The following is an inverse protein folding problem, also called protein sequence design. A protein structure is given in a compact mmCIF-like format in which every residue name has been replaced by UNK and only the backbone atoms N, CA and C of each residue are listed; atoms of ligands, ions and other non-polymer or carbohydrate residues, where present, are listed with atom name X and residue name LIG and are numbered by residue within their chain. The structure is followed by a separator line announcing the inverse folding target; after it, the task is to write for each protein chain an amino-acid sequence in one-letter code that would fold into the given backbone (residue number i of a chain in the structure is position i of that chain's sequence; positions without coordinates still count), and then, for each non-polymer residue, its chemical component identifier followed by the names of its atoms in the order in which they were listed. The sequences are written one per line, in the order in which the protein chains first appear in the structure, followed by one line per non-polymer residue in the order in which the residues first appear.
data_IF_983244211256
#
_entry.id   IF_983244211256
#
_cell.length_a   1.000
_cell.length_b   1.000
_cell.length_c   1.000
_cell.angle_alpha   90.00
_cell.angle_beta   90.00
_cell.angle_gamma   90.00
#
_symmetry.space_group_name_H-M   'P 1'
#
loop_
_entity.id
_entity.type
_entity.pdbx_description
1 polymer ?
#
# COMPACT_ATOMS: atom_id res chain seq x y z
N UNK A 1 24.92 -26.25 42.61
CA UNK A 1 25.96 -24.91 42.13
C UNK A 1 25.17 -24.86 40.20
N UNK A 2 24.25 -24.07 40.11
CA UNK A 2 23.49 -23.38 39.34
C UNK A 2 24.66 -22.63 37.81
N UNK A 3 23.78 -22.81 36.83
CA UNK A 3 24.84 -22.51 35.43
C UNK A 3 25.03 -20.88 35.34
N UNK A 4 26.00 -20.56 35.04
CA UNK A 4 26.50 -18.91 34.49
C UNK A 4 26.07 -18.92 33.56
N UNK A 5 25.71 -17.55 32.90
CA UNK A 5 25.19 -16.99 32.05
C UNK A 5 26.59 -16.63 31.24
N UNK A 6 26.73 -17.30 29.95
CA UNK A 6 27.79 -17.35 28.58
C UNK A 6 29.10 -18.29 28.98
N UNK A 7 28.68 -19.54 29.74
CA UNK A 7 29.36 -20.83 30.12
C UNK A 7 30.21 -21.06 28.35
N UNK A 8 29.89 -20.98 27.79
CA UNK A 8 30.70 -21.64 26.31
C UNK A 8 29.87 -22.83 25.86
N UNK A 9 29.19 -23.25 26.44
CA UNK A 9 28.54 -24.64 26.16
C UNK A 9 27.06 -24.54 25.32
N UNK A 10 26.46 -23.46 24.57
CA UNK A 10 25.61 -23.09 23.81
C UNK A 10 24.01 -23.52 24.77
N UNK A 11 23.13 -22.64 24.13
CA UNK A 11 22.08 -22.96 24.66
C UNK A 11 21.32 -24.13 24.06
N UNK A 12 21.16 -25.10 25.18
CA UNK A 12 20.75 -26.49 25.51
C UNK A 12 19.54 -26.49 25.04
N UNK A 13 18.92 -26.04 24.08
CA UNK A 13 17.55 -26.57 23.40
C UNK A 13 16.23 -25.61 24.20
N UNK A 14 16.28 -24.50 23.29
CA UNK A 14 15.23 -23.62 23.24
C UNK A 14 14.61 -23.56 21.70
N UNK A 15 13.65 -22.94 21.30
CA UNK A 15 13.07 -22.63 20.16
C UNK A 15 13.70 -21.36 19.40
N UNK A 16 13.90 -22.11 18.20
CA UNK A 16 14.78 -21.04 17.34
C UNK A 16 14.38 -19.86 17.05
N UNK A 17 14.94 -18.74 17.52
CA UNK A 17 14.18 -17.49 16.78
C UNK A 17 13.79 -17.08 15.74
N UNK A 18 12.53 -17.13 15.05
CA UNK A 18 11.70 -17.15 14.30
C UNK A 18 10.90 -18.04 13.96
N UNK A 19 11.37 -19.74 14.64
CA UNK A 19 9.91 -20.45 14.86
C UNK A 19 8.82 -19.88 14.68
N UNK A 20 7.81 -20.27 14.08
CA UNK A 20 6.40 -19.69 13.69
C UNK A 20 5.42 -20.36 14.65
N UNK A 21 4.59 -19.41 15.53
CA UNK A 21 4.55 -20.03 17.23
C UNK A 21 2.91 -21.03 16.40
N UNK A 22 4.08 -22.62 16.56
CA UNK A 22 2.83 -23.60 16.78
C UNK A 22 1.06 -23.30 16.54
N UNK A 23 0.72 -22.81 17.61
CA UNK A 23 -0.57 -22.29 17.80
C UNK A 23 -1.14 -21.45 16.90
N UNK A 24 -0.53 -20.50 16.42
CA UNK A 24 -1.12 -19.49 15.15
C UNK A 24 -1.36 -20.08 14.21
N UNK A 25 -0.46 -21.23 13.97
CA UNK A 25 -0.78 -21.85 12.58
C UNK A 25 -1.90 -22.88 12.64
N UNK A 26 -2.39 -23.14 13.65
CA UNK A 26 -3.55 -24.21 14.56
C UNK A 26 -4.60 -23.05 13.91
N UNK A 27 -4.53 -22.22 15.11
CA UNK A 27 -5.97 -21.60 14.64
C UNK A 27 -6.56 -20.50 13.56
N UNK A 28 -5.29 -20.28 12.61
CA UNK A 28 -5.17 -19.96 11.26
C UNK A 28 -6.10 -21.31 10.10
N UNK A 29 -5.35 -22.20 10.28
CA UNK A 29 -6.10 -23.30 9.54
C UNK A 29 -7.29 -23.78 10.24
N UNK A 30 -7.64 -23.67 11.47
CA UNK A 30 -9.49 -23.97 12.07
C UNK A 30 -10.18 -22.61 11.39
N UNK A 31 -9.60 -21.66 11.78
CA UNK A 31 -10.56 -20.36 10.81
C UNK A 31 -10.93 -20.59 9.71
N UNK A 32 -9.81 -20.72 9.18
CA UNK A 32 -10.08 -20.82 6.98
C UNK A 32 -10.78 -22.13 7.18
N UNK A 33 -10.79 -23.03 8.04
CA UNK A 33 -11.57 -24.55 7.75
C UNK A 33 -13.18 -24.08 7.97
N UNK A 34 -13.21 -23.69 9.15
CA UNK A 34 -14.94 -23.17 9.45
C UNK A 34 -15.15 -22.40 8.27
N UNK A 35 -14.88 -21.20 7.72
CA UNK A 35 -14.83 -20.32 6.54
C UNK A 35 -15.21 -21.49 5.47
N UNK A 36 -14.85 -22.03 5.23
CA UNK A 36 -14.64 -23.03 4.02
C UNK A 36 -15.82 -24.05 4.26
N UNK A 37 -16.23 -24.57 5.16
CA UNK A 37 -16.61 -25.27 5.89
C UNK A 37 -18.23 -24.76 5.53
N UNK A 38 -18.46 -23.38 5.73
CA UNK A 38 -19.95 -22.46 5.82
C UNK A 38 -19.80 -22.13 4.63
N UNK A 39 -19.05 -22.32 3.16
CA UNK A 39 -19.32 -21.32 2.27
C UNK A 39 -20.70 -21.64 1.49
N UNK A 40 -21.24 -23.03 1.75
CA UNK A 40 -22.67 -23.95 0.80
C UNK A 40 -23.62 -22.79 1.66
N UNK A 41 -23.49 -23.11 2.67
CA UNK A 41 -24.62 -22.43 4.18
C UNK A 41 -24.61 -20.84 3.91
N UNK A 42 -24.06 -20.47 3.60
CA UNK A 42 -23.47 -18.59 3.17
C UNK A 42 -24.26 -18.22 1.80
N UNK A 43 -24.06 -19.26 0.81
CA UNK A 43 -24.96 -19.41 -0.22
C UNK A 43 -26.28 -18.92 -0.49
N UNK A 44 -26.45 -20.07 0.47
CA UNK A 44 -27.79 -20.68 0.77
C UNK A 44 -28.76 -18.97 1.62
N UNK A 45 -28.20 -18.83 2.69
CA UNK A 45 -28.66 -17.88 3.29
C UNK A 45 -28.99 -16.62 2.50
N UNK A 46 -27.69 -16.25 1.77
CA UNK A 46 -27.78 -15.33 0.69
C UNK A 46 -28.93 -15.38 -0.06
N UNK A 47 -29.54 -16.42 -0.44
CA UNK A 47 -30.40 -16.69 -1.73
C UNK A 47 -31.77 -16.19 -0.77
N UNK A 48 -32.17 -16.87 0.34
CA UNK A 48 -33.00 -16.32 1.28
C UNK A 48 -33.09 -15.14 1.51
N UNK A 49 -32.18 -13.93 1.48
CA UNK A 49 -32.57 -12.46 2.13
C UNK A 49 -33.36 -11.80 0.89
N UNK A 50 -34.10 -10.91 1.67
CA UNK A 50 -34.61 -10.07 0.83
C UNK A 50 -33.81 -9.38 -0.58
N UNK A 51 -34.10 -9.06 -1.44
CA UNK A 51 -33.28 -8.46 -2.69
C UNK A 51 -32.87 -7.01 -2.57
N UNK A 52 -33.41 -6.40 -1.64
CA UNK A 52 -32.74 -5.06 -1.58
C UNK A 52 -30.99 -5.65 -0.05
N UNK A 53 -31.74 -6.38 0.74
CA UNK A 53 -30.60 -6.97 1.15
C UNK A 53 -29.61 -7.81 0.58
N UNK A 54 -29.83 -8.42 -0.12
CA UNK A 54 -28.46 -9.53 -1.35
C UNK A 54 -28.38 -8.70 -1.94
N UNK A 55 -28.61 -7.44 -2.49
CA UNK A 55 -27.79 -6.74 -2.97
C UNK A 55 -27.03 -5.77 -2.44
N UNK A 56 -26.89 -5.31 -1.00
CA UNK A 56 -26.31 -4.71 -0.25
C UNK A 56 -24.88 -5.66 0.32
N UNK A 57 -25.42 -7.16 0.34
CA UNK A 57 -24.02 -8.00 0.74
C UNK A 57 -23.09 -8.01 -0.38
N UNK A 58 -23.53 -8.34 -1.47
CA UNK A 58 -23.59 -8.26 -2.86
C UNK A 58 -21.98 -7.35 -3.25
N UNK A 59 -23.14 -6.29 -2.83
CA UNK A 59 -22.46 -4.90 -3.35
C UNK A 59 -21.00 -4.52 -2.30
N UNK A 60 -20.99 -5.24 -1.16
CA UNK A 60 -19.97 -4.55 -0.34
C UNK A 60 -18.72 -6.55 -0.63
N UNK A 61 -19.24 -7.47 -1.15
CA UNK A 61 -18.26 -8.73 -1.59
C UNK A 61 -17.42 -8.08 -2.95
N UNK A 62 -18.16 -7.36 -3.50
CA UNK A 62 -17.74 -6.50 -5.17
C UNK A 62 -16.38 -6.23 -4.61
N UNK A 63 -16.14 -5.39 -3.70
CA UNK A 63 -14.99 -4.69 -2.95
C UNK A 63 -13.55 -5.14 -3.19
N UNK A 64 -13.36 -6.97 -3.04
CA UNK A 64 -12.80 -7.71 -2.68
C UNK A 64 -12.25 -8.28 -4.11
N UNK A 65 -13.61 -8.29 -4.87
CA UNK A 65 -13.13 -9.11 -6.19
C UNK A 65 -12.33 -7.89 -7.26
N UNK A 66 -13.22 -6.88 -6.85
CA UNK A 66 -12.77 -5.41 -8.18
C UNK A 66 -12.09 -5.27 -7.84
N UNK A 67 -10.55 -4.93 -8.74
CA UNK A 67 -9.50 -3.82 -8.27
C UNK A 67 -9.98 -2.21 -7.65
N UNK A 68 -10.21 -1.75 -6.16
CA UNK A 68 -10.91 -0.24 -5.84
C UNK A 68 -10.01 0.56 -6.81
N UNK A 69 -10.71 1.05 -7.82
CA UNK A 69 -10.40 2.27 -8.35
C UNK A 69 -9.77 3.26 -6.88
N UNK A 70 -8.28 2.99 -6.65
CA UNK A 70 -7.88 4.06 -5.43
C UNK A 70 -7.97 5.27 -5.99
N UNK A 71 -8.34 5.85 -4.78
CA UNK A 71 -8.50 7.46 -5.93
C UNK A 71 -6.77 7.36 -5.13
N UNK A 72 -6.13 8.37 -6.35
CA UNK A 72 -4.83 8.27 -6.56
C UNK A 72 -4.65 9.45 -5.67
N UNK A 73 -4.17 9.55 -4.22
CA UNK A 73 -3.77 10.46 -3.57
C UNK A 73 -2.90 11.99 -4.44
N UNK A 74 -3.60 12.90 -3.68
CA UNK A 74 -2.91 14.11 -4.50
C UNK A 74 -1.14 13.89 -4.13
N UNK A 75 -0.66 12.77 -3.35
CA UNK A 75 0.80 12.71 -3.38
C UNK A 75 1.17 11.71 -4.24
N UNK A 76 0.45 11.10 -4.96
CA UNK A 76 0.38 9.86 -6.12
C UNK A 76 0.47 10.53 -7.26
N UNK A 77 -0.46 11.23 -7.05
CA UNK A 77 -0.20 12.19 -8.44
C UNK A 77 0.57 13.12 -8.71
N UNK A 78 1.05 14.03 -7.81
CA UNK A 78 1.91 14.70 -7.48
C UNK A 78 3.67 13.95 -8.20
N UNK A 79 3.81 12.93 -7.60
CA UNK A 79 4.76 11.89 -8.19
C UNK A 79 4.67 11.36 -9.01
N UNK A 80 3.96 10.84 -9.56
CA UNK A 80 3.69 10.34 -11.15
C UNK A 80 3.82 11.75 -11.91
N UNK A 81 3.25 12.75 -11.76
CA UNK A 81 3.99 14.07 -12.35
C UNK A 81 4.89 14.39 -12.55
N UNK A 82 5.87 14.53 -11.36
CA UNK A 82 7.10 14.95 -11.28
C UNK A 82 8.19 13.92 -12.35
N UNK A 83 7.54 12.53 -11.97
CA UNK A 83 8.58 11.06 -13.17
C UNK A 83 8.26 11.73 -14.57
N UNK A 84 6.97 11.99 -14.97
CA UNK A 84 7.11 12.33 -16.55
C UNK A 84 7.78 13.23 -16.36
N UNK A 85 7.96 14.64 -16.06
CA UNK A 85 8.25 15.60 -15.79
C UNK A 85 10.20 15.34 -16.07
N UNK A 86 10.75 14.43 -15.17
CA UNK A 86 11.97 14.20 -15.36
C UNK A 86 12.24 13.35 -16.53
N UNK A 87 11.66 12.44 -16.85
CA UNK A 87 11.54 11.69 -18.52
C UNK A 87 11.36 12.91 -19.13
N UNK A 88 10.71 13.43 -19.81
CA UNK A 88 10.49 14.42 -21.02
C UNK A 88 11.49 15.44 -20.63
N UNK A 89 12.69 15.45 -19.61
CA UNK A 89 13.80 16.49 -19.45
C UNK A 89 14.77 15.90 -19.68
N UNK A 90 14.88 14.59 -19.79
CA UNK A 90 16.27 13.26 -20.28
C UNK A 90 15.94 13.40 -21.82
N UNK A 91 14.57 13.58 -21.68
CA UNK A 91 14.40 13.42 -23.60
C UNK A 91 14.99 14.59 -24.37
N UNK A 92 14.75 15.39 -23.58
CA UNK A 92 14.57 17.33 -24.61
C UNK A 92 15.86 16.80 -24.96
N UNK A 93 16.12 18.26 -26.40
CA UNK A 93 17.43 18.41 -26.30
C UNK A 93 17.42 19.56 -25.46
N UNK A 94 18.87 19.93 -25.45
CA UNK A 94 19.99 21.04 -24.53
C UNK A 94 19.24 22.27 -24.61
N UNK A 95 18.89 22.53 -26.10
CA UNK A 95 18.62 24.23 -26.49
C UNK A 95 17.45 24.21 -25.67
N UNK A 96 16.59 23.56 -25.85
CA UNK A 96 15.11 23.65 -25.51
C UNK A 96 15.13 23.64 -23.34
N UNK A 97 16.33 22.71 -23.09
CA UNK A 97 16.57 22.79 -21.79
C UNK A 97 17.24 23.71 -21.15
N UNK A 98 17.49 24.96 -21.88
CA UNK A 98 18.50 26.01 -21.66
C UNK A 98 17.73 27.06 -21.55
N UNK A 99 16.47 27.20 -22.56
CA UNK A 99 15.21 28.10 -23.03
C UNK A 99 14.47 28.32 -21.86
N UNK A 100 13.95 26.96 -21.37
CA UNK A 100 13.30 26.81 -19.81
C UNK A 100 13.93 27.20 -18.49
N UNK A 101 14.65 27.12 -18.71
CA UNK A 101 15.90 27.57 -17.53
C UNK A 101 15.73 29.41 -17.23
N UNK A 102 15.91 29.63 -18.85
CA UNK A 102 16.26 30.93 -19.04
C UNK A 102 14.92 31.93 -18.70
N UNK A 103 14.06 30.92 -19.30
CA UNK A 103 12.37 31.46 -18.86
C UNK A 103 11.86 31.55 -17.46
N UNK A 104 12.23 30.43 -16.54
CA UNK A 104 12.05 30.58 -15.60
C UNK A 104 13.07 31.69 -14.68
N UNK A 105 14.38 32.07 -14.73
CA UNK A 105 15.00 33.05 -14.14
C UNK A 105 14.47 34.19 -14.47
N UNK A 106 13.89 34.55 -15.62
CA UNK A 106 13.50 35.45 -16.33
C UNK A 106 11.58 36.30 -15.24
N UNK A 107 10.95 34.83 -15.08
CA UNK A 107 10.18 34.89 -14.00
C UNK A 107 9.96 35.16 -12.46
N UNK A 108 11.15 34.14 -12.13
CA UNK A 108 11.71 34.16 -10.64
C UNK A 108 12.21 36.10 -10.42
N UNK A 109 12.75 36.44 -11.49
CA UNK A 109 13.47 37.87 -11.38
C UNK A 109 12.61 39.18 -11.19
N UNK A 110 11.27 38.78 -11.69
CA UNK A 110 10.31 39.54 -12.09
C UNK A 110 9.04 39.39 -11.16
N UNK A 111 8.72 38.50 -10.31
CA UNK A 111 7.88 38.29 -9.33
C UNK A 111 9.40 38.82 -8.21
N UNK A 112 10.39 38.95 -7.85
CA UNK A 112 10.82 39.74 -6.94
C UNK A 112 11.00 40.78 -6.67
N UNK A 113 10.81 41.49 -8.22
CA UNK A 113 10.99 42.98 -8.11
C UNK A 113 9.54 43.94 -7.98
N UNK A 114 8.41 43.14 -8.10
CA UNK A 114 7.35 43.30 -7.83
C UNK A 114 7.03 42.86 -6.08
N UNK A 115 7.62 42.34 -5.62
CA UNK A 115 7.53 41.84 -3.97
C UNK A 115 8.69 43.00 -3.16
N UNK A 116 9.19 43.75 -4.06
CA UNK A 116 10.20 44.63 -3.47
C UNK A 116 9.43 46.25 -3.44
N UNK A 117 8.67 45.99 -4.34
CA UNK A 117 7.93 47.74 -3.99
C UNK A 117 6.44 47.90 -3.24
N UNK A 118 5.99 47.20 -2.58
CA UNK A 118 5.38 47.16 -1.40
C UNK A 118 6.06 47.18 0.21
#
# INVERSE_FOLDING_TARGET
MGRKKGDGKGRLGGRTKGTPNRISGTVKEWIQKVIDDNRQKFEDDLDDLEPGERVRVISNLLQYVTPKMQSVSPEELLEAEYQKLTELLDAAPDEVVNEIVERIKRLTNDRRRETTKD
#
